data_IF_152294954943
#
_entry.id   IF_152294954943
#
_cell.length_a   1.000
_cell.length_b   1.000
_cell.length_c   1.000
_cell.angle_alpha   90.00
_cell.angle_beta   90.00
_cell.angle_gamma   90.00
#
_symmetry.space_group_name_H-M   'P 1'
#
loop_
_entity.id
_entity.type
_entity.pdbx_description
1 polymer ?
#
# COMPACT_ATOMS: atom_id res chain seq x y z
N UNK A 1 -14.98 5.72 3.31
CA UNK A 1 -15.72 6.01 1.97
C UNK A 1 -15.00 6.99 1.38
N UNK A 2 -14.75 7.07 0.23
CA UNK A 2 -14.49 7.99 -0.72
C UNK A 2 -15.57 9.70 -0.25
N UNK A 3 -14.23 10.69 -0.54
CA UNK A 3 -15.50 12.61 -0.26
C UNK A 3 -15.98 12.80 -1.75
N UNK A 4 -16.94 13.52 -1.47
CA UNK A 4 -17.96 13.92 -2.89
C UNK A 4 -16.81 14.60 -3.43
N UNK A 5 -15.68 15.27 -2.98
CA UNK A 5 -15.02 15.97 -3.75
C UNK A 5 -14.51 15.00 -4.52
N UNK A 6 -13.71 13.96 -4.00
CA UNK A 6 -12.97 12.85 -4.99
C UNK A 6 -13.55 12.53 -6.24
N UNK A 7 -14.69 11.54 -5.40
CA UNK A 7 -16.03 11.06 -6.85
C UNK A 7 -16.33 12.33 -7.91
N UNK A 8 -16.30 13.48 -7.74
CA UNK A 8 -16.55 14.43 -8.67
C UNK A 8 -15.36 14.18 -9.58
N UNK A 9 -14.17 14.34 -8.70
CA UNK A 9 -12.82 14.36 -9.34
C UNK A 9 -12.68 13.39 -10.66
N UNK A 10 -13.16 12.19 -9.62
CA UNK A 10 -12.58 10.60 -10.78
C UNK A 10 -13.54 11.17 -11.80
N UNK A 11 -15.25 11.37 -11.84
CA UNK A 11 -15.83 11.09 -12.96
C UNK A 11 -15.52 12.55 -13.36
N UNK A 12 -15.05 13.56 -13.69
CA UNK A 12 -14.81 14.52 -14.45
C UNK A 12 -13.40 14.10 -15.25
N UNK A 13 -12.71 13.46 -14.38
CA UNK A 13 -11.17 12.86 -15.75
C UNK A 13 -11.90 11.87 -16.52
N UNK A 14 -13.13 10.36 -16.37
CA UNK A 14 -13.61 9.80 -16.92
C UNK A 14 -14.46 10.27 -18.17
N UNK A 15 -14.90 11.54 -17.98
CA UNK A 15 -15.90 12.26 -18.75
C UNK A 15 -14.76 12.69 -19.76
N UNK A 16 -13.62 13.59 -19.89
CA UNK A 16 -12.60 14.28 -20.23
C UNK A 16 -12.19 12.91 -21.44
N UNK A 17 -11.40 11.51 -20.42
CA UNK A 17 -10.88 10.62 -21.19
C UNK A 17 -12.23 9.98 -21.96
N UNK A 18 -13.37 9.82 -22.27
CA UNK A 18 -14.14 9.31 -23.12
C UNK A 18 -14.52 10.34 -24.33
N UNK A 19 -14.36 11.50 -23.82
CA UNK A 19 -14.95 12.54 -24.89
C UNK A 19 -13.66 12.77 -25.68
N UNK A 20 -11.64 12.32 -25.30
CA UNK A 20 -11.19 12.69 -25.93
C UNK A 20 -10.58 11.35 -26.60
N UNK A 21 -11.19 10.21 -26.06
CA UNK A 21 -10.53 8.90 -26.56
C UNK A 21 -11.51 8.39 -28.38
N UNK A 22 -12.34 9.43 -28.23
CA UNK A 22 -13.26 9.09 -29.40
C UNK A 22 -14.31 7.77 -29.33
N UNK A 23 -14.16 7.02 -28.10
CA UNK A 23 -14.59 6.21 -27.84
C UNK A 23 -16.37 6.05 -27.96
N UNK A 24 -17.17 5.26 -28.38
CA UNK A 24 -18.18 5.32 -28.39
C UNK A 24 -18.90 4.12 -27.21
N UNK A 25 -18.10 3.46 -26.69
CA UNK A 25 -18.58 3.16 -25.46
C UNK A 25 -19.11 3.46 -24.23
N UNK A 26 -20.04 3.60 -23.83
CA UNK A 26 -20.38 4.43 -22.71
C UNK A 26 -20.45 3.40 -21.75
N UNK A 27 -20.55 2.41 -21.45
CA UNK A 27 -20.39 0.68 -20.70
C UNK A 27 -18.86 1.07 -20.25
N UNK A 28 -17.91 0.84 -21.08
CA UNK A 28 -16.32 1.06 -20.96
C UNK A 28 -15.83 1.63 -20.03
N UNK A 29 -16.52 3.57 -20.24
CA UNK A 29 -15.95 4.38 -19.49
C UNK A 29 -16.53 4.25 -18.15
N UNK A 30 -17.66 3.94 -18.34
CA UNK A 30 -18.45 3.79 -16.73
C UNK A 30 -17.80 2.63 -16.18
N UNK A 31 -17.67 0.87 -16.59
CA UNK A 31 -16.61 0.21 -15.78
C UNK A 31 -15.11 0.83 -15.23
N UNK A 32 -14.81 1.77 -16.39
CA UNK A 32 -13.27 2.63 -16.02
C UNK A 32 -13.56 3.27 -14.64
N UNK A 33 -14.80 3.82 -14.58
CA UNK A 33 -14.78 5.31 -13.21
C UNK A 33 -14.91 4.14 -11.86
N UNK A 34 -15.71 3.04 -12.44
CA UNK A 34 -16.20 2.20 -10.97
C UNK A 34 -14.98 1.72 -10.40
N UNK A 35 -14.04 0.94 -11.83
CA UNK A 35 -12.77 0.26 -11.07
C UNK A 35 -11.56 1.34 -10.53
N UNK A 36 -11.78 2.90 -11.00
CA UNK A 36 -10.96 4.06 -10.44
C UNK A 36 -11.85 3.88 -8.97
N UNK A 37 -12.78 3.71 -8.53
CA UNK A 37 -13.33 4.13 -7.42
C UNK A 37 -12.77 3.04 -6.54
N UNK A 38 -12.91 1.86 -6.94
CA UNK A 38 -12.09 0.54 -5.86
C UNK A 38 -10.62 0.56 -5.79
N UNK A 39 -9.99 1.27 -7.02
CA UNK A 39 -8.53 1.32 -6.46
C UNK A 39 -8.20 2.39 -5.80
N UNK A 40 -8.83 3.33 -5.36
CA UNK A 40 -8.64 4.71 -4.05
C UNK A 40 -8.25 3.56 -3.03
N UNK A 41 -9.51 2.69 -2.51
CA UNK A 41 -9.29 1.54 -1.54
C UNK A 41 -8.49 0.29 -1.97
N UNK A 42 -8.15 0.33 -3.03
CA UNK A 42 -6.73 -0.70 -2.99
C UNK A 42 -5.40 0.32 -2.43
N UNK A 43 -5.65 1.34 -3.15
CA UNK A 43 -4.06 2.06 -2.21
C UNK A 43 -4.20 2.47 -0.96
N UNK A 44 -5.38 2.45 -0.28
CA UNK A 44 -5.27 2.98 0.97
C UNK A 44 -4.84 1.58 1.96
N UNK A 45 -5.27 0.43 1.55
CA UNK A 45 -4.49 -0.71 2.60
C UNK A 45 -3.37 -1.33 1.76
N UNK A 46 -2.64 -1.00 0.52
CA UNK A 46 -1.38 -0.84 -0.03
C UNK A 46 -0.53 -0.06 1.04
N UNK A 47 -1.12 1.70 1.30
CA UNK A 47 -0.08 2.14 1.75
C UNK A 47 -0.25 1.63 3.36
N UNK A 48 -1.09 1.28 4.11
CA UNK A 48 -1.30 0.35 5.35
C UNK A 48 -0.11 -0.71 5.17
N UNK A 49 -0.07 -1.88 4.22
CA UNK A 49 0.82 -2.84 4.02
C UNK A 49 2.19 -2.21 3.77
N UNK A 50 2.83 -1.15 3.27
CA UNK A 50 3.84 -0.49 3.24
C UNK A 50 4.50 -0.35 4.18
N UNK A 51 3.98 0.61 5.57
CA UNK A 51 4.38 1.12 6.76
C UNK A 51 4.84 -0.40 7.20
N UNK A 52 4.31 -1.88 7.26
CA UNK A 52 4.62 -3.10 7.91
C UNK A 52 5.18 -3.31 7.21
N UNK A 53 5.52 -3.32 5.76
CA UNK A 53 6.78 -4.20 4.44
C UNK A 53 8.33 -3.07 5.14
N UNK A 54 7.77 -1.78 5.54
CA UNK A 54 9.20 -1.13 5.93
C UNK A 54 10.07 -1.46 7.13
N UNK A 55 8.61 -1.94 8.40
CA UNK A 55 9.14 -2.34 9.49
C UNK A 55 10.21 -4.00 9.26
N UNK A 56 9.50 -4.54 8.37
CA UNK A 56 10.03 -5.87 7.96
C UNK A 56 11.65 -5.90 7.40
N UNK A 57 11.47 -5.39 6.45
CA UNK A 57 12.87 -4.79 6.05
C UNK A 57 13.55 -4.11 6.99
N UNK A 58 13.24 -3.58 7.76
CA UNK A 58 14.47 -2.50 8.84
C UNK A 58 14.57 -3.30 9.91
N UNK A 59 13.82 -4.71 10.26
CA UNK A 59 14.28 -6.28 10.65
C UNK A 59 15.43 -6.71 9.99
N UNK A 60 14.99 -7.11 8.89
CA UNK A 60 15.86 -8.14 8.16
C UNK A 60 17.56 -6.99 7.75
N UNK A 61 17.09 -5.44 8.15
CA UNK A 61 18.53 -5.13 8.05
C UNK A 61 19.16 -5.32 9.61
N UNK A 62 18.48 -5.16 10.16
CA UNK A 62 18.94 -5.24 11.85
C UNK A 62 19.85 -6.80 12.00
N UNK A 63 19.21 -7.62 11.39
CA UNK A 63 19.62 -9.15 11.00
C UNK A 63 20.88 -9.32 10.51
N UNK A 64 20.88 -8.59 9.84
CA UNK A 64 22.17 -8.78 8.46
C UNK A 64 23.57 -7.89 8.76
N UNK A 65 23.10 -6.81 9.54
CA UNK A 65 24.11 -6.04 10.30
C UNK A 65 24.84 -6.59 11.62
N UNK A 66 24.08 -7.96 12.34
CA UNK A 66 24.88 -8.62 13.71
C UNK A 66 25.40 -9.85 12.57
N UNK A 67 25.11 -10.17 11.42
CA UNK A 67 26.28 -11.25 10.61
C UNK A 67 27.65 -10.36 10.07
N UNK A 68 28.09 -9.00 9.95
CA UNK A 68 28.80 -8.39 9.70
C UNK A 68 29.76 -9.43 9.79
N UNK A 69 31.79 -9.58 9.43
CA UNK A 69 32.54 -10.15 9.92
C UNK A 69 33.38 -8.92 10.73
N UNK A 70 33.07 -7.64 10.69
CA UNK A 70 33.19 -6.86 12.10
C UNK A 70 32.23 -5.78 12.26
N UNK A 71 31.13 -6.18 13.45
CA UNK A 71 29.89 -5.71 13.76
C UNK A 71 30.45 -4.40 14.55
N UNK A 72 29.96 -3.47 14.34
CA UNK A 72 29.99 -2.10 15.19
C UNK A 72 29.15 -2.42 16.36
N UNK A 73 29.35 -1.94 17.90
CA UNK A 73 28.71 -2.15 19.15
C UNK A 73 27.05 -1.52 19.04
N UNK A 74 27.02 -0.61 17.85
CA UNK A 74 25.11 -0.39 17.16
C UNK A 74 24.78 -1.19 16.40
N UNK A 75 25.21 -2.36 15.60
CA UNK A 75 25.25 -3.65 14.98
C UNK A 75 24.76 -4.49 15.49
N UNK A 76 25.18 -4.76 17.27
CA UNK A 76 25.12 -5.46 17.77
C UNK A 76 23.72 -5.27 18.92
N UNK A 77 23.80 -3.83 19.01
CA UNK A 77 23.13 -3.46 20.30
C UNK A 77 21.90 -2.19 19.39
N UNK A 78 21.41 -2.80 18.50
CA UNK A 78 20.52 -1.83 17.43
C UNK A 78 19.10 -1.21 17.84
N UNK A 79 18.78 -0.37 17.57
CA UNK A 79 17.78 0.47 18.50
C UNK A 79 16.58 -0.09 17.79
N UNK A 80 15.31 -0.53 18.00
CA UNK A 80 14.40 -1.50 17.75
C UNK A 80 12.89 -0.80 17.83
N UNK A 81 13.05 0.57 18.49
CA UNK A 81 12.05 0.93 19.06
C UNK A 81 10.92 1.19 17.24
N UNK A 82 11.21 1.21 16.17
CA UNK A 82 10.88 1.67 15.12
C UNK A 82 10.10 -0.08 14.90
N UNK A 83 10.69 -0.86 15.17
CA UNK A 83 10.64 -2.30 14.73
C UNK A 83 9.70 -3.17 15.51
N UNK A 84 9.57 -2.40 16.73
CA UNK A 84 8.59 -2.89 17.93
C UNK A 84 7.68 -1.99 18.66
N UNK A 85 7.00 -1.02 17.26
CA UNK A 85 6.27 0.11 17.63
C UNK A 85 4.95 -0.81 17.93
N UNK A 86 4.37 -0.53 18.46
CA UNK A 86 2.62 -1.46 19.27
C UNK A 86 1.75 -0.54 17.57
N UNK A 87 1.53 0.19 17.16
CA UNK A 87 0.75 0.50 15.88
C UNK A 87 1.03 -0.52 14.57
N UNK A 88 2.76 -0.41 14.45
CA UNK A 88 3.16 -1.50 13.20
C UNK A 88 2.67 -3.03 13.40
N UNK A 89 3.02 -3.05 14.75
CA UNK A 89 2.55 -4.35 15.43
C UNK A 89 0.82 -4.83 15.08
N UNK A 90 0.05 -4.03 15.38
CA UNK A 90 -1.02 -4.25 15.31
C UNK A 90 -1.84 -3.91 14.06
N UNK A 91 -1.06 -3.08 13.09
CA UNK A 91 -1.42 -3.89 11.65
C UNK A 91 -1.18 -4.65 11.22
N UNK A 92 0.32 -5.12 11.29
CA UNK A 92 0.71 -6.69 11.04
C UNK A 92 -0.04 -7.83 11.45
N UNK A 93 -1.00 -7.27 12.82
CA UNK A 93 -1.33 -8.86 13.66
C UNK A 93 -2.90 -8.40 13.10
N UNK A 94 -3.23 -7.39 12.83
CA UNK A 94 -4.79 -7.51 12.52
C UNK A 94 -5.50 -8.19 11.67
N UNK A 95 -6.30 -9.43 11.58
CA UNK A 95 -7.10 -9.64 10.74
C UNK A 95 -7.50 -9.22 9.79
N UNK A 96 -8.64 -8.11 9.65
CA UNK A 96 -9.36 -7.59 8.82
C UNK A 96 -8.44 -6.60 8.11
N UNK A 97 -7.66 -6.21 8.00
CA UNK A 97 -6.68 -5.90 7.24
C UNK A 97 -5.50 -6.77 6.77
N UNK A 98 -4.99 -7.89 7.15
CA UNK A 98 -4.42 -8.51 6.18
C UNK A 98 -5.63 -9.43 5.28
N UNK A 99 -7.02 -9.94 6.15
CA UNK A 99 -7.60 -10.20 4.84
C UNK A 99 -8.20 -9.41 3.34
N UNK A 100 -8.24 -8.48 3.70
CA UNK A 100 -8.35 -7.26 2.93
C UNK A 100 -7.07 -6.88 1.80
N UNK A 101 -6.07 -6.89 2.32
CA UNK A 101 -4.85 -7.39 1.97
C UNK A 101 -4.58 -8.72 0.93
N UNK A 102 -4.88 -9.58 1.10
CA UNK A 102 -4.94 -11.21 0.97
C UNK A 102 -5.83 -11.17 -0.75
N UNK A 103 -7.32 -10.70 0.02
CA UNK A 103 -8.39 -10.56 -0.87
C UNK A 103 -8.50 -9.90 -1.91
N UNK A 104 -7.62 -8.28 -2.31
CA UNK A 104 -7.35 -7.54 -3.18
C UNK A 104 -6.14 -7.92 -4.03
N UNK A 105 -5.45 -8.73 -3.74
CA UNK A 105 -3.70 -9.20 -3.66
C UNK A 105 -2.88 -8.10 -3.84
N UNK A 106 -3.04 -7.44 -3.07
CA UNK A 106 -1.82 -6.48 -2.90
C UNK A 106 -0.66 -6.63 -2.25
N UNK A 107 0.32 -6.18 -2.93
CA UNK A 107 1.82 -6.72 -2.50
C UNK A 107 3.20 -5.92 -2.47
N UNK A 108 4.05 -5.36 -2.21
CA UNK A 108 5.29 -4.55 -2.40
C UNK A 108 6.30 -4.92 -3.30
N UNK A 109 6.34 -6.28 -3.18
CA UNK A 109 7.50 -7.26 -2.97
C UNK A 109 7.99 -7.35 -5.01
N UNK A 110 6.53 -6.65 -5.62
CA UNK A 110 7.22 -6.43 -7.13
C UNK A 110 7.68 -5.15 -7.59
N UNK A 111 7.91 -4.48 -6.34
CA UNK A 111 8.43 -2.81 -6.70
C UNK A 111 9.99 -3.15 -5.50
N UNK A 112 11.34 -2.96 -6.18
CA UNK A 112 12.25 -2.51 -5.54
C UNK A 112 12.60 -1.64 -5.09
#
# INVERSE_FOLDING_TARGET
>A
MLSRRLLRVKVAKTLYAHLKSGSDSLKASENNLVQSIDKAYDLYFQMMDLIVEVARYAESRIELAKQKKLPTYEDLNPNRRFVDNKVINLLATSDSVQDEITRRKLSWANYP
#
